data_IF_089578247849
#
_entry.id   IF_089578247849
#
_cell.length_a   1.000
_cell.length_b   1.000
_cell.length_c   1.000
_cell.angle_alpha   90.00
_cell.angle_beta   90.00
_cell.angle_gamma   90.00
#
_symmetry.space_group_name_H-M   'P 1'
#
loop_
_entity.id
_entity.type
_entity.pdbx_description
1 polymer ?
#
# COMPACT_ATOMS: atom_id res chain seq x y z
N UNK A 1 3.85 39.54 -12.08
CA UNK A 1 3.88 37.80 -10.99
C UNK A 1 4.18 37.17 -12.54
N UNK A 2 5.39 36.03 -12.43
CA UNK A 2 5.97 35.14 -13.56
C UNK A 2 5.32 33.84 -13.24
N UNK A 3 4.73 33.65 -14.09
CA UNK A 3 4.02 32.44 -14.68
C UNK A 3 5.28 31.48 -14.76
N UNK A 4 5.53 30.56 -14.68
CA UNK A 4 6.12 29.37 -14.50
C UNK A 4 5.72 28.80 -15.52
N UNK A 5 6.01 28.42 -16.68
CA UNK A 5 5.40 28.02 -17.80
C UNK A 5 6.04 26.39 -17.60
N UNK A 6 5.50 25.56 -17.66
CA UNK A 6 6.14 23.62 -17.81
C UNK A 6 6.84 23.70 -18.69
N UNK A 7 8.07 23.33 -18.80
CA UNK A 7 8.72 22.73 -19.77
C UNK A 7 8.46 21.62 -20.49
N UNK A 8 8.11 21.18 -21.64
CA UNK A 8 7.76 19.84 -22.03
C UNK A 8 9.35 18.91 -21.72
N UNK A 9 9.20 17.88 -21.39
CA UNK A 9 9.76 16.85 -21.42
C UNK A 9 10.78 16.36 -23.08
N UNK A 10 12.03 16.50 -22.85
CA UNK A 10 13.03 16.59 -24.09
C UNK A 10 12.53 15.05 -24.12
N UNK A 11 12.26 14.69 -25.69
CA UNK A 11 12.52 13.42 -26.49
C UNK A 11 13.41 13.35 -26.50
N UNK A 12 14.34 12.22 -25.73
CA UNK A 12 15.86 11.94 -26.06
C UNK A 12 15.24 10.57 -27.20
N UNK A 13 16.57 11.12 -27.94
CA UNK A 13 16.91 10.14 -29.45
C UNK A 13 18.09 9.39 -29.25
N UNK A 14 17.74 8.20 -29.27
CA UNK A 14 19.13 7.03 -29.66
C UNK A 14 19.58 6.91 -30.85
N UNK A 15 20.59 7.03 -31.33
CA UNK A 15 21.34 6.83 -32.59
C UNK A 15 21.89 5.54 -32.06
N UNK A 16 21.52 4.91 -33.05
CA UNK A 16 22.44 3.33 -33.07
C UNK A 16 23.16 3.19 -34.61
N UNK A 17 24.42 2.43 -34.70
CA UNK A 17 25.13 2.08 -35.82
C UNK A 17 25.05 0.86 -36.20
N UNK A 18 24.05 0.65 -37.33
CA UNK A 18 23.86 -0.21 -38.02
C UNK A 18 24.69 -0.53 -39.29
N UNK A 19 26.05 -1.76 -39.26
CA UNK A 19 26.88 -2.43 -40.15
C UNK A 19 25.35 -2.70 -40.66
N UNK A 20 25.14 -2.55 -41.94
CA UNK A 20 24.55 -3.10 -43.34
C UNK A 20 24.41 -1.85 -43.98
N UNK A 21 24.85 -1.47 -44.94
CA UNK A 21 24.47 -0.80 -46.33
C UNK A 21 23.16 -0.71 -46.88
N UNK A 22 22.50 0.57 -46.97
CA UNK A 22 21.11 0.22 -47.92
C UNK A 22 19.47 -0.09 -46.96
N UNK A 23 19.16 0.59 -45.70
CA UNK A 23 17.68 1.48 -45.83
C UNK A 23 17.88 2.69 -44.61
N UNK A 24 17.44 3.22 -45.53
CA UNK A 24 16.13 4.34 -44.52
C UNK A 24 16.82 4.33 -43.09
N UNK A 25 17.66 4.77 -42.14
CA UNK A 25 17.48 4.58 -41.00
C UNK A 25 16.54 5.42 -40.12
N UNK A 26 15.27 4.99 -40.09
CA UNK A 26 14.78 5.37 -39.07
C UNK A 26 15.05 6.08 -37.86
N UNK A 27 14.75 6.86 -37.51
CA UNK A 27 15.50 7.28 -36.01
C UNK A 27 13.87 6.73 -34.75
N UNK A 28 14.18 5.50 -34.66
CA UNK A 28 13.53 5.31 -33.16
C UNK A 28 13.49 5.73 -32.77
N UNK A 29 12.05 6.51 -31.94
CA UNK A 29 12.39 7.52 -30.62
C UNK A 29 12.84 5.92 -29.11
N UNK A 30 12.63 6.20 -28.26
CA UNK A 30 12.58 5.41 -26.76
C UNK A 30 11.70 4.76 -27.10
N UNK A 31 10.71 5.31 -26.69
CA UNK A 31 9.56 4.36 -27.01
C UNK A 31 8.99 3.91 -27.81
N UNK A 32 9.42 3.52 -28.96
CA UNK A 32 9.72 2.69 -30.33
C UNK A 32 10.29 1.46 -29.88
N UNK A 33 11.68 1.68 -29.37
CA UNK A 33 12.65 0.78 -29.08
C UNK A 33 12.16 0.21 -27.73
N UNK A 34 11.80 0.43 -26.78
CA UNK A 34 10.86 -0.41 -25.76
C UNK A 34 9.71 -1.01 -26.20
N UNK A 35 8.90 -0.75 -26.98
CA UNK A 35 7.61 -1.24 -27.39
C UNK A 35 8.10 -2.65 -28.35
N UNK A 36 9.61 -2.33 -29.22
CA UNK A 36 9.76 -3.52 -29.66
C UNK A 36 10.79 -4.80 -28.67
N UNK A 37 11.41 -3.70 -27.56
CA UNK A 37 11.65 -4.82 -26.43
C UNK A 37 10.40 -5.78 -25.54
N UNK A 38 9.58 -4.77 -25.78
CA UNK A 38 8.09 -5.66 -25.32
C UNK A 38 7.70 -6.80 -25.88
N UNK A 39 7.81 -6.58 -27.08
CA UNK A 39 7.32 -8.20 -27.89
C UNK A 39 8.05 -8.99 -28.36
N UNK A 40 9.48 -9.05 -27.55
CA UNK A 40 10.64 -10.08 -27.70
C UNK A 40 11.26 -9.97 -26.78
N UNK A 41 10.81 -10.25 -24.85
CA UNK A 41 11.81 -10.10 -23.92
C UNK A 41 12.49 -10.77 -23.30
N UNK A 42 13.14 -11.82 -24.18
CA UNK A 42 13.67 -12.84 -23.66
C UNK A 42 15.16 -12.38 -23.03
N UNK A 43 15.79 -11.17 -23.58
CA UNK A 43 16.77 -10.48 -23.27
C UNK A 43 16.07 -8.84 -22.73
N UNK A 44 14.99 -8.84 -22.33
CA UNK A 44 14.90 -7.38 -22.30
C UNK A 44 16.06 -6.57 -21.16
N UNK A 45 16.29 -6.97 -20.05
CA UNK A 45 17.12 -6.52 -19.04
C UNK A 45 18.35 -5.96 -19.38
N UNK A 46 18.95 -7.11 -19.86
CA UNK A 46 20.53 -6.46 -20.89
C UNK A 46 20.51 -5.66 -21.90
N UNK A 47 19.38 -5.99 -22.51
CA UNK A 47 19.12 -4.65 -23.74
C UNK A 47 19.27 -3.41 -23.38
N UNK A 48 18.16 -3.36 -22.03
CA UNK A 48 17.85 -1.82 -21.21
C UNK A 48 19.05 -1.69 -20.44
N UNK A 49 19.43 -2.51 -20.45
CA UNK A 49 21.14 -1.77 -19.32
C UNK A 49 21.87 -1.40 -20.60
N UNK A 50 22.37 -2.27 -21.51
CA UNK A 50 23.32 -1.71 -22.93
C UNK A 50 23.01 -0.57 -23.65
N UNK A 51 21.71 -0.38 -23.84
CA UNK A 51 21.12 0.41 -24.81
C UNK A 51 20.74 1.78 -23.66
N UNK A 52 21.08 1.96 -22.28
CA UNK A 52 20.77 2.86 -21.60
C UNK A 52 19.40 3.49 -21.40
N UNK A 53 18.23 2.49 -21.49
CA UNK A 53 16.62 2.37 -21.39
C UNK A 53 15.74 2.47 -20.11
N UNK A 54 17.29 2.20 -19.03
CA UNK A 54 16.65 1.89 -17.81
C UNK A 54 16.21 3.82 -17.14
N UNK A 55 15.00 3.75 -16.67
CA UNK A 55 14.26 5.09 -16.15
C UNK A 55 14.17 4.87 -14.97
N UNK A 56 14.91 5.23 -13.39
CA UNK A 56 14.61 5.08 -12.32
C UNK A 56 13.68 5.85 -11.51
N UNK A 57 13.07 7.02 -12.33
CA UNK A 57 11.60 6.80 -11.70
C UNK A 57 10.10 7.16 -13.10
N UNK A 58 9.15 6.85 -12.14
CA UNK A 58 7.64 6.20 -13.42
C UNK A 58 7.71 7.71 -14.14
N UNK A 59 7.31 7.59 -15.41
CA UNK A 59 6.19 9.00 -15.99
C UNK A 59 4.87 8.53 -15.60
N UNK A 60 4.40 9.66 -13.77
CA UNK A 60 3.15 9.17 -14.46
C UNK A 60 1.91 10.27 -14.61
N UNK A 61 2.77 11.03 -15.64
CA UNK A 61 2.13 12.08 -16.54
C UNK A 61 0.90 11.66 -17.28
N UNK A 62 0.93 10.36 -17.91
CA UNK A 62 -0.23 9.31 -17.93
C UNK A 62 -1.22 8.99 -17.68
N UNK A 63 -1.10 9.07 -15.87
CA UNK A 63 -2.33 8.39 -15.37
C UNK A 63 -2.49 9.03 -13.78
N UNK A 64 -3.64 9.06 -13.62
CA UNK A 64 -3.76 9.54 -12.30
C UNK A 64 -3.46 8.72 -11.09
N UNK A 65 -2.72 8.55 -10.58
CA UNK A 65 -2.05 7.73 -9.16
C UNK A 65 -3.15 8.37 -7.67
N UNK A 66 -3.22 7.39 -7.03
CA UNK A 66 -3.91 7.89 -5.97
C UNK A 66 -3.21 7.91 -4.98
N UNK A 67 -3.26 8.91 -3.42
CA UNK A 67 -2.75 9.02 -2.20
C UNK A 67 -3.59 8.20 -1.24
N UNK A 68 -3.01 8.00 -0.15
CA UNK A 68 -3.40 7.37 1.07
C UNK A 68 -4.46 8.55 1.71
N UNK A 69 -3.75 10.00 1.75
CA UNK A 69 -4.80 10.93 2.31
C UNK A 69 -5.79 11.52 1.56
N UNK A 70 -6.21 11.04 -0.17
CA UNK A 70 -7.39 10.76 -0.73
C UNK A 70 -7.92 10.47 -0.58
N UNK A 71 -7.64 9.12 -0.19
CA UNK A 71 -8.44 7.94 0.39
C UNK A 71 -9.23 8.24 1.67
N UNK A 72 -8.35 8.37 2.80
CA UNK A 72 -8.45 9.13 4.15
C UNK A 72 -9.94 10.38 4.00
N UNK A 73 -9.00 11.69 3.47
CA UNK A 73 -10.38 12.72 3.13
C UNK A 73 -11.60 12.38 2.57
N UNK A 74 -11.34 11.51 1.85
CA UNK A 74 -12.61 10.84 0.70
C UNK A 74 -13.51 10.04 1.82
N UNK A 75 -13.45 9.46 2.64
CA UNK A 75 -13.65 8.33 3.36
C UNK A 75 -14.45 9.62 4.70
N UNK A 76 -13.83 10.78 5.26
CA UNK A 76 -14.20 11.55 5.89
C UNK A 76 -15.37 12.58 5.68
N UNK A 77 -15.25 13.19 4.43
CA UNK A 77 -15.89 14.29 3.87
C UNK A 77 -17.40 13.38 3.03
N UNK A 78 -17.08 12.08 2.20
CA UNK A 78 -18.58 11.51 1.47
C UNK A 78 -18.77 10.19 2.16
N UNK A 79 -17.43 9.63 2.91
CA UNK A 79 -18.31 8.78 3.73
C UNK A 79 -18.19 7.15 2.72
N UNK A 80 -17.12 7.57 1.97
CA UNK A 80 -16.80 6.36 0.89
C UNK A 80 -15.39 6.38 0.50
N UNK A 81 -14.67 5.55 -0.25
CA UNK A 81 -13.20 5.52 -0.51
C UNK A 81 -12.99 5.34 -2.04
N UNK A 82 -12.25 6.37 -2.97
CA UNK A 82 -12.01 6.18 -4.43
C UNK A 82 -11.21 4.75 -4.93
N UNK A 83 -11.38 4.70 -5.74
CA UNK A 83 -10.83 3.66 -6.37
C UNK A 83 -10.03 3.78 -7.64
N UNK A 84 -8.60 3.38 -7.64
CA UNK A 84 -7.67 3.42 -9.42
C UNK A 84 -8.77 2.59 -10.10
N UNK A 85 -9.43 3.51 -11.45
CA UNK A 85 -9.69 2.58 -12.30
C UNK A 85 -8.92 2.68 -13.62
N UNK A 86 -7.81 3.59 -13.52
CA UNK A 86 -7.30 3.60 -14.52
C UNK A 86 -5.77 3.42 -14.93
N UNK A 87 -5.39 2.99 -15.94
CA UNK A 87 -3.91 2.87 -16.10
C UNK A 87 -3.38 3.39 -17.60
N UNK A 88 -2.03 3.92 -17.55
CA UNK A 88 -1.49 4.46 -18.75
C UNK A 88 -0.13 4.00 -18.57
N UNK A 89 0.14 2.56 -19.62
CA UNK A 89 1.38 1.98 -19.43
C UNK A 89 2.65 2.26 -20.24
N UNK A 90 2.25 3.38 -21.16
CA UNK A 90 3.15 3.63 -22.60
C UNK A 90 4.28 3.97 -22.44
N UNK A 91 3.89 5.56 -21.74
CA UNK A 91 4.30 6.57 -21.70
C UNK A 91 5.84 5.75 -21.10
N UNK A 92 5.45 5.63 -19.27
CA UNK A 92 6.06 4.40 -18.66
C UNK A 92 6.73 2.98 -19.03
N UNK A 93 6.96 2.92 -20.03
CA UNK A 93 7.02 1.61 -20.78
C UNK A 93 8.65 0.88 -20.62
N UNK A 94 8.88 1.65 -20.87
CA UNK A 94 11.02 1.34 -20.31
C UNK A 94 11.17 1.30 -18.81
N UNK A 95 10.56 1.68 -18.20
CA UNK A 95 10.33 2.03 -16.68
C UNK A 95 10.03 0.56 -16.45
N UNK A 96 7.98 0.61 -16.81
CA UNK A 96 7.68 -0.76 -16.39
C UNK A 96 8.23 -2.08 -17.19
N UNK A 97 9.01 -2.18 -18.11
CA UNK A 97 9.72 -3.58 -18.68
C UNK A 97 10.48 -3.51 -17.12
N UNK A 98 11.54 -2.93 -16.51
CA UNK A 98 12.51 -3.49 -15.81
C UNK A 98 12.39 -3.48 -14.40
N UNK A 99 11.37 -1.98 -13.52
CA UNK A 99 11.16 -2.56 -12.83
C UNK A 99 9.50 -2.52 -12.37
N UNK A 100 9.26 -2.58 -11.07
CA UNK A 100 7.78 -2.55 -10.90
C UNK A 100 7.22 -1.37 -10.07
N UNK A 101 6.44 -0.94 -10.58
CA UNK A 101 5.93 0.27 -9.88
C UNK A 101 5.31 0.18 -8.33
N UNK A 102 5.26 1.24 -7.79
CA UNK A 102 5.04 1.10 -6.25
C UNK A 102 3.48 1.11 -5.63
N UNK A 103 2.60 1.33 -6.86
CA UNK A 103 1.51 0.70 -6.24
C UNK A 103 0.62 -0.25 -7.31
N UNK A 104 1.70 -0.73 -8.00
CA UNK A 104 1.53 -2.62 -8.53
C UNK A 104 0.87 -2.02 -9.77
N UNK A 105 0.87 -1.05 -10.51
CA UNK A 105 -0.10 -0.34 -11.49
C UNK A 105 1.15 -1.01 -12.83
N UNK A 106 0.83 -1.33 -13.86
CA UNK A 106 1.41 -1.51 -15.09
C UNK A 106 2.44 -3.19 -14.60
N UNK A 107 2.46 -3.70 -13.56
CA UNK A 107 3.21 -5.00 -12.86
C UNK A 107 2.98 -5.83 -13.71
N UNK A 108 1.68 -5.75 -14.64
CA UNK A 108 1.07 -6.80 -15.40
C UNK A 108 0.59 -5.84 -16.59
N UNK A 109 1.36 -5.78 -17.86
CA UNK A 109 1.40 -4.92 -19.26
C UNK A 109 -0.08 -5.51 -19.68
N UNK A 110 -0.31 -6.76 -19.58
CA UNK A 110 -2.08 -7.19 -19.97
C UNK A 110 -3.17 -7.26 -19.38
N UNK A 111 -2.80 -6.59 -17.85
CA UNK A 111 -3.79 -6.55 -17.00
C UNK A 111 -3.32 -5.42 -16.03
N UNK A 112 -3.18 -4.07 -16.75
CA UNK A 112 -2.46 -3.28 -16.08
C UNK A 112 -3.16 -2.96 -14.23
N UNK A 113 -4.20 -3.40 -14.25
CA UNK A 113 -4.66 -2.87 -12.52
C UNK A 113 -4.51 -4.04 -12.07
N UNK A 114 -3.78 -5.41 -12.35
CA UNK A 114 -4.37 -6.65 -11.65
C UNK A 114 -2.79 -6.53 -10.42
N UNK A 115 -3.20 -6.65 -9.47
CA UNK A 115 -2.46 -6.64 -8.34
C UNK A 115 -2.22 -5.05 -7.58
N UNK A 116 -2.76 -4.06 -8.57
CA UNK A 116 -2.51 -2.69 -8.31
C UNK A 116 -3.48 -2.42 -7.07
N UNK A 117 -2.83 -1.57 -6.02
CA UNK A 117 -3.37 -0.63 -4.69
C UNK A 117 -4.56 -0.06 -5.18
N UNK A 118 -5.23 0.76 -4.43
CA UNK A 118 -6.41 1.34 -4.10
C UNK A 118 -7.52 0.86 -5.24
N UNK A 119 -7.52 -0.76 -5.31
CA UNK A 119 -8.24 -1.53 -5.69
C UNK A 119 -9.37 -2.57 -5.37
N UNK A 120 -10.21 -2.82 -5.42
CA UNK A 120 -11.73 -3.68 -5.19
C UNK A 120 -10.84 -5.30 -4.80
N UNK A 121 -11.26 -5.80 -3.87
CA UNK A 121 -10.85 -7.38 -3.44
C UNK A 121 -11.48 -7.85 -4.61
N UNK A 122 -11.02 -9.09 -4.77
CA UNK A 122 -11.14 -9.84 -5.51
C UNK A 122 -12.09 -10.63 -4.62
N UNK A 123 -13.15 -11.68 -5.05
CA UNK A 123 -13.70 -12.14 -4.67
C UNK A 123 -14.57 -13.74 -4.98
N UNK A 124 -13.92 -14.82 -4.48
CA UNK A 124 -14.15 -15.62 -5.07
C UNK A 124 -15.64 -16.82 -5.47
N UNK A 125 -16.28 -15.82 -4.70
CA UNK A 125 -17.91 -16.30 -4.42
C UNK A 125 -18.77 -14.78 -4.15
N UNK A 126 -20.06 -14.77 -4.76
CA UNK A 126 -20.69 -13.35 -4.60
C UNK A 126 -20.99 -13.05 -3.05
N UNK A 127 -20.86 -11.40 -3.06
CA UNK A 127 -21.17 -11.13 -2.10
C UNK A 127 -22.67 -11.40 -1.11
N UNK A 128 -22.30 -12.10 -0.10
CA UNK A 128 -23.67 -12.10 1.04
C UNK A 128 -24.18 -11.17 1.70
N UNK A 129 -24.68 -10.25 1.67
CA UNK A 129 -25.35 -9.51 2.58
C UNK A 129 -26.91 -9.61 3.00
N UNK A 130 -26.87 -9.03 4.34
CA UNK A 130 -28.24 -9.72 4.59
C UNK A 130 -29.52 -8.90 4.09
N UNK A 131 -29.41 -7.70 3.82
CA UNK A 131 -30.19 -6.46 3.01
C UNK A 131 -29.66 -7.01 1.63
N UNK A 132 -29.06 -7.99 1.21
CA UNK A 132 -28.40 -8.15 -0.38
C UNK A 132 -27.44 -7.45 -0.82
N UNK A 133 -27.24 -5.91 -0.32
CA UNK A 133 -26.68 -4.82 -0.35
C UNK A 133 -25.63 -4.60 0.32
N UNK A 134 -25.93 -4.39 1.15
CA UNK A 134 -24.63 -3.73 2.30
C UNK A 134 -24.09 -4.09 3.76
N UNK A 135 -25.68 -4.82 3.78
CA UNK A 135 -25.96 -4.92 5.83
C UNK A 135 -25.13 -6.05 6.26
N UNK A 136 -24.66 -6.43 7.23
CA UNK A 136 -23.74 -7.44 7.68
C UNK A 136 -24.65 -8.75 7.86
N UNK A 137 -24.14 -9.95 7.72
CA UNK A 137 -24.92 -11.12 8.48
C UNK A 137 -24.24 -11.13 9.44
N UNK A 138 -25.01 -10.80 10.77
CA UNK A 138 -24.51 -10.62 11.87
C UNK A 138 -24.59 -12.07 13.03
N UNK A 139 -23.28 -12.83 13.44
CA UNK A 139 -23.52 -13.42 14.76
C UNK A 139 -23.20 -12.65 15.77
N UNK A 140 -23.48 -12.28 16.68
CA UNK A 140 -23.47 -11.55 17.95
C UNK A 140 -22.50 -12.62 19.05
N UNK A 141 -22.04 -13.90 18.96
CA UNK A 141 -21.38 -14.34 19.83
C UNK A 141 -19.98 -14.27 19.84
N UNK A 142 -18.94 -13.34 20.23
CA UNK A 142 -17.32 -13.62 20.89
C UNK A 142 -17.17 -15.18 21.26
N UNK A 143 -16.75 -15.67 20.75
CA UNK A 143 -16.04 -16.94 21.36
C UNK A 143 -14.66 -16.69 21.70
N UNK A 144 -14.36 -16.79 23.09
CA UNK A 144 -12.85 -16.93 23.67
C UNK A 144 -12.42 -17.82 24.16
N UNK A 145 -10.94 -18.56 24.18
CA UNK A 145 -10.45 -19.79 24.87
C UNK A 145 -9.79 -19.17 25.59
N UNK A 146 -8.88 -19.71 26.74
CA UNK A 146 -7.48 -19.47 27.65
C UNK A 146 -6.82 -20.52 27.01
N UNK A 147 -6.93 -21.35 26.41
CA UNK A 147 -5.90 -22.42 25.64
C UNK A 147 -4.70 -21.60 24.79
N UNK A 148 -3.52 -21.79 25.61
CA UNK A 148 -2.49 -21.63 24.66
C UNK A 148 -1.47 -22.38 24.14
N UNK A 149 -1.71 -22.53 22.90
CA UNK A 149 -1.62 -24.08 22.25
C UNK A 149 0.19 -23.41 21.58
N UNK A 150 0.87 -24.62 22.63
CA UNK A 150 2.34 -24.74 22.33
C UNK A 150 2.77 -25.61 20.96
N UNK A 151 4.02 -25.02 20.04
CA UNK A 151 3.99 -26.15 18.92
C UNK A 151 5.16 -26.60 19.45
N UNK A 152 5.80 -27.29 19.43
CA UNK A 152 6.98 -28.17 19.36
C UNK A 152 8.07 -27.79 18.45
N UNK A 153 8.06 -27.38 17.11
CA UNK A 153 8.81 -26.66 16.10
C UNK A 153 8.50 -25.22 16.17
N UNK A 154 7.90 -24.45 16.08
CA UNK A 154 7.65 -23.25 15.96
C UNK A 154 6.99 -22.02 16.95
N UNK A 155 7.28 -21.15 17.15
CA UNK A 155 7.20 -19.94 18.01
C UNK A 155 6.61 -18.92 17.72
N UNK A 156 6.24 -17.96 18.34
CA UNK A 156 5.85 -16.91 17.78
C UNK A 156 6.06 -15.71 17.10
N UNK A 157 6.94 -16.12 16.29
CA UNK A 157 7.79 -15.69 15.15
C UNK A 157 7.19 -16.06 13.51
N UNK A 158 6.60 -17.23 13.92
CA UNK A 158 6.08 -17.81 12.60
C UNK A 158 4.43 -17.01 12.62
N UNK A 159 3.82 -16.77 13.71
CA UNK A 159 2.56 -15.52 13.75
C UNK A 159 2.78 -14.66 13.07
N UNK A 160 3.58 -13.78 13.97
CA UNK A 160 4.54 -12.90 13.53
C UNK A 160 4.85 -12.29 11.98
N UNK A 161 5.28 -13.27 11.98
CA UNK A 161 5.80 -13.17 9.97
C UNK A 161 4.77 -13.37 9.22
N UNK A 162 3.46 -13.94 9.41
CA UNK A 162 2.07 -14.04 8.63
C UNK A 162 1.46 -13.32 8.83
N UNK A 163 1.67 -12.37 10.18
CA UNK A 163 0.98 -10.68 10.27
C UNK A 163 1.74 -9.78 9.25
N UNK A 164 3.06 -9.98 9.11
CA UNK A 164 3.63 -9.07 8.33
C UNK A 164 3.60 -9.43 6.72
N UNK A 165 3.42 -10.64 6.63
CA UNK A 165 3.02 -10.95 5.09
C UNK A 165 1.76 -11.02 4.45
N UNK A 166 0.67 -10.63 5.53
CA UNK A 166 -0.76 -9.87 5.05
C UNK A 166 -0.42 -8.10 4.72
N UNK A 167 0.22 -8.08 5.80
CA UNK A 167 0.66 -6.43 5.85
C UNK A 167 0.80 -5.73 4.13
N UNK A 168 1.32 -7.29 3.91
CA UNK A 168 2.22 -6.39 1.94
C UNK A 168 1.05 -6.85 1.06
N UNK A 169 0.29 -7.76 1.34
CA UNK A 169 -1.14 -7.40 0.34
C UNK A 169 -2.04 -6.74 0.84
N UNK A 170 -2.21 -6.60 1.76
CA UNK A 170 -3.86 -6.40 2.56
C UNK A 170 -4.09 -5.36 3.56
N UNK A 171 -4.74 -3.70 2.84
CA UNK A 171 -5.08 -3.09 4.23
C UNK A 171 -6.56 -2.66 3.68
N UNK A 172 -7.57 -2.57 4.60
CA UNK A 172 -8.69 -1.98 4.09
C UNK A 172 -8.69 -1.01 4.92
N UNK A 173 -10.02 0.29 4.58
CA UNK A 173 -9.85 1.22 5.12
C UNK A 173 -11.22 1.13 6.07
N UNK A 174 -11.61 1.88 7.19
CA UNK A 174 -11.78 2.11 8.11
C UNK A 174 -13.48 2.84 8.08
N UNK A 175 -14.30 3.05 8.28
CA UNK A 175 -15.05 4.17 8.37
C UNK A 175 -14.56 4.48 10.13
N UNK A 176 -14.06 6.12 9.81
CA UNK A 176 -13.66 6.76 11.40
C UNK A 176 -14.47 6.58 12.62
N UNK A 177 -13.25 6.07 13.68
CA UNK A 177 -13.99 5.36 14.72
C UNK A 177 -14.75 6.48 15.18
N UNK A 178 -14.47 7.49 15.33
CA UNK A 178 -14.88 9.07 15.84
C UNK A 178 -16.90 8.84 15.07
N UNK A 179 -17.24 8.83 14.47
CA UNK A 179 -18.51 8.21 13.67
C UNK A 179 -19.45 6.75 14.50
N UNK A 180 -18.58 5.98 15.68
CA UNK A 180 -19.05 4.90 16.27
C UNK A 180 -19.00 5.20 17.63
N UNK A 181 -18.83 6.00 17.99
CA UNK A 181 -18.76 6.37 19.51
C UNK A 181 -19.69 6.18 20.34
N UNK A 182 -21.20 5.52 19.92
CA UNK A 182 -22.32 5.12 21.19
C UNK A 182 -22.26 3.49 20.69
N UNK A 183 -22.86 2.78 21.50
CA UNK A 183 -23.38 1.00 21.49
C UNK A 183 -24.81 1.18 21.00
N UNK A 184 -24.91 1.23 19.60
CA UNK A 184 -26.00 1.28 18.76
C UNK A 184 -25.34 0.88 17.24
N UNK A 185 -25.92 -0.28 16.82
CA UNK A 185 -25.55 -0.32 15.30
C UNK A 185 -25.88 1.20 14.38
N UNK A 186 -25.27 1.42 13.75
CA UNK A 186 -25.08 2.80 12.95
C UNK A 186 -25.53 1.80 11.31
N UNK A 187 -26.51 2.21 10.83
CA UNK A 187 -26.62 1.46 9.72
C UNK A 187 -25.80 1.64 8.60
N UNK A 188 -25.24 0.58 7.55
CA UNK A 188 -23.83 0.75 6.61
C UNK A 188 -22.65 1.52 7.24
N UNK A 189 -22.40 1.68 8.52
CA UNK A 189 -21.32 2.03 9.63
C UNK A 189 -20.79 1.53 10.27
N UNK A 190 -21.42 0.62 11.50
CA UNK A 190 -21.38 0.92 12.70
C UNK A 190 -21.75 -0.58 13.11
N UNK A 191 -21.28 -1.81 13.50
CA UNK A 191 -22.19 -2.79 14.24
C UNK A 191 -21.26 -2.30 16.32
N UNK A 192 -22.43 -2.98 16.93
CA UNK A 192 -21.64 -3.20 18.33
C UNK A 192 -22.11 -4.50 18.27
N UNK A 193 -20.92 -5.29 19.71
CA UNK A 193 -20.97 -6.43 20.16
C UNK A 193 -21.29 -6.23 21.63
N UNK A 194 -22.33 -6.69 22.19
CA UNK A 194 -22.55 -6.46 23.47
C UNK A 194 -21.49 -7.11 24.41
N UNK A 195 -21.14 -6.54 25.59
CA UNK A 195 -20.71 -7.24 26.82
C UNK A 195 -21.21 -8.31 27.63
N UNK A 196 -21.23 -9.04 27.77
CA UNK A 196 -21.79 -9.80 28.60
C UNK A 196 -22.31 -9.63 29.99
N UNK A 197 -23.15 -9.71 30.86
CA UNK A 197 -23.37 -9.12 31.82
C UNK A 197 -22.16 -10.01 33.01
N UNK A 198 -21.93 -11.19 32.79
CA UNK A 198 -21.35 -12.28 33.40
C UNK A 198 -19.50 -12.05 32.99
N UNK A 199 -19.57 -10.98 32.15
CA UNK A 199 -18.04 -10.36 31.84
C UNK A 199 -17.05 -10.64 33.36
N UNK A 200 -15.85 -10.83 33.28
CA UNK A 200 -15.06 -11.11 34.65
C UNK A 200 -14.67 -9.48 34.86
N UNK A 201 -14.73 -9.00 33.85
CA UNK A 201 -13.09 -7.59 33.79
C UNK A 201 -14.40 -6.49 33.37
N UNK A 202 -14.33 -6.17 34.84
CA UNK A 202 -15.33 -4.59 35.17
C UNK A 202 -14.72 -3.63 34.57
N UNK A 203 -13.46 -3.25 33.72
CA UNK A 203 -13.63 -2.58 33.19
C UNK A 203 -14.08 -2.88 31.37
N UNK A 204 -13.91 -3.69 31.11
CA UNK A 204 -14.66 -4.32 29.95
C UNK A 204 -16.02 -3.76 30.16
N UNK A 205 -16.48 -4.23 31.16
CA UNK A 205 -17.88 -4.10 31.29
C UNK A 205 -18.81 -2.87 31.32
N UNK A 206 -18.10 -2.16 31.57
CA UNK A 206 -18.38 -0.38 31.91
C UNK A 206 -18.37 0.53 30.59
N UNK A 207 -17.77 -0.07 29.54
CA UNK A 207 -18.07 0.20 27.86
C UNK A 207 -18.70 -0.39 27.31
N UNK A 208 -19.81 -1.30 28.25
CA UNK A 208 -21.03 -2.17 27.62
C UNK A 208 -21.21 -3.00 26.06
N UNK A 209 -20.08 -2.40 25.06
CA UNK A 209 -20.12 -2.91 23.91
C UNK A 209 -19.11 -2.72 23.41
N UNK A 210 -18.58 -3.58 22.86
CA UNK A 210 -17.10 -3.82 21.67
C UNK A 210 -17.93 -2.60 20.53
N UNK A 211 -17.20 -1.18 20.13
CA UNK A 211 -17.86 -0.87 19.05
C UNK A 211 -16.71 -1.45 17.76
N UNK A 212 -17.66 -1.48 16.50
CA UNK A 212 -16.54 -2.18 15.80
C UNK A 212 -17.25 -1.17 14.43
N UNK A 213 -16.18 -0.36 13.67
CA UNK A 213 -16.27 0.24 12.83
C UNK A 213 -16.36 -0.63 11.54
N UNK A 214 -16.99 -0.59 10.32
CA UNK A 214 -17.43 -0.97 9.00
C UNK A 214 -15.99 -1.06 8.26
N UNK A 215 -15.76 -1.87 7.08
CA UNK A 215 -14.43 -1.25 6.26
C UNK A 215 -16.02 -0.15 5.20
N UNK A 216 -15.07 0.70 5.15
CA UNK A 216 -16.09 1.84 4.36
C UNK A 216 -16.04 1.28 2.72
N UNK A 217 -16.77 1.84 2.33
CA UNK A 217 -17.24 1.54 0.77
C UNK A 217 -16.89 2.06 -0.28
N UNK A 218 -16.45 1.01 -1.17
CA UNK A 218 -16.35 1.88 -2.64
C UNK A 218 -16.91 2.80 -2.89
N UNK A 219 -16.97 4.35 -3.36
CA UNK A 219 -17.69 5.16 -3.90
C UNK A 219 -18.56 4.45 -5.17
N UNK A 220 -20.09 4.59 -4.95
CA UNK A 220 -20.86 4.02 -6.14
C UNK A 220 -21.29 2.56 -6.01
N UNK A 221 -20.39 1.95 -4.33
CA UNK A 221 -21.25 0.81 -4.18
C UNK A 221 -21.99 0.71 -2.79
N UNK A 222 -22.47 -0.20 -2.64
CA UNK A 222 -23.66 -0.36 -1.27
C UNK A 222 -24.74 0.41 -1.07
N UNK A 223 -25.13 0.20 -2.56
CA UNK A 223 -26.58 1.55 -2.23
C UNK A 223 -27.52 0.50 -3.48
N UNK A 224 -27.10 0.75 -4.80
CA UNK A 224 -27.51 -0.06 -5.90
C UNK A 224 -27.01 -1.09 -6.07
N UNK A 225 -25.44 -1.45 -5.90
CA UNK A 225 -24.69 -2.60 -5.96
C UNK A 225 -24.33 -3.10 -4.59
N UNK A 226 -23.82 -4.23 -4.46
CA UNK A 226 -23.48 -5.00 -3.35
C UNK A 226 -21.93 -4.12 -3.06
N UNK A 227 -21.84 -3.90 -1.56
CA UNK A 227 -20.43 -3.27 -1.00
C UNK A 227 -19.54 -4.37 -1.34
N UNK A 228 -18.64 -2.65 -1.88
CA UNK A 228 -16.98 -3.19 -2.15
C UNK A 228 -16.10 -2.60 -1.13
N UNK A 229 -14.76 -3.44 -0.79
CA UNK A 229 -13.97 -3.13 0.53
C UNK A 229 -12.56 -2.93 -0.58
N UNK A 230 -12.33 -1.94 -0.11
CA UNK A 230 -11.27 -1.11 -0.85
C UNK A 230 -9.89 -2.15 -0.45
N UNK A 231 -8.87 -2.36 -1.14
CA UNK A 231 -7.71 -2.72 -0.76
C UNK A 231 -6.33 -1.71 -1.08
N UNK A 232 -6.02 -0.62 0.10
CA UNK A 232 -5.20 0.08 -0.32
C UNK A 232 -3.58 -0.24 -0.59
N UNK A 233 -3.39 -1.95 -0.13
CA UNK A 233 -2.14 -1.96 -0.70
C UNK A 233 -1.95 -2.81 -2.09
N UNK A 234 -0.90 -2.98 -2.12
CA UNK A 234 -0.69 -3.87 -3.38
C UNK A 234 -0.70 -5.29 -3.11
N UNK A 235 -1.22 -6.43 -4.55
CA UNK A 235 -1.19 -7.56 -3.87
C UNK A 235 -0.21 -8.39 -3.89
N UNK A 236 1.48 -7.93 -4.03
CA UNK A 236 2.60 -8.19 -4.49
C UNK A 236 3.36 -8.63 -2.97
N UNK A 237 4.33 -9.65 -2.61
CA UNK A 237 4.99 -9.54 -1.80
C UNK A 237 6.40 -8.47 -2.38
N UNK A 238 6.30 -7.52 -2.14
CA UNK A 238 7.19 -6.19 -2.71
C UNK A 238 7.92 -5.42 -1.53
N UNK A 239 7.56 -5.43 -0.47
CA UNK A 239 8.09 -4.65 0.62
C UNK A 239 7.31 -3.54 1.27
N UNK A 240 6.27 -3.13 0.45
CA UNK A 240 5.38 -2.37 0.59
C UNK A 240 5.05 -2.20 2.64
N UNK A 241 5.07 -2.79 3.24
CA UNK A 241 5.25 -1.95 4.50
C UNK A 241 5.93 -1.11 4.86
N UNK A 242 7.50 -1.07 4.08
CA UNK A 242 8.15 -0.37 4.13
C UNK A 242 8.70 0.89 3.29
N UNK A 243 7.79 0.29 2.29
CA UNK A 243 8.28 1.72 0.83
C UNK A 243 7.13 2.25 0.64
N UNK A 244 5.50 1.45 1.20
CA UNK A 244 4.53 1.87 0.83
C UNK A 244 3.61 1.49 -0.42
N UNK A 245 2.31 2.14 -0.40
CA UNK A 245 1.78 1.56 -1.72
C UNK A 245 1.01 2.61 -2.71
N UNK A 246 1.43 3.58 -2.28
CA UNK A 246 1.36 4.98 -3.27
C UNK A 246 2.50 5.63 -3.58
N UNK A 247 2.75 5.89 -5.22
CA UNK A 247 3.78 6.89 -6.03
C UNK A 247 3.73 7.93 -4.85
N UNK A 248 2.62 8.71 -4.74
CA UNK A 248 2.14 10.09 -4.43
C UNK A 248 2.98 10.11 -2.67
N UNK A 249 3.21 8.77 -2.38
CA UNK A 249 3.42 8.99 -0.65
C UNK A 249 4.56 8.73 -0.51
N UNK A 250 5.55 7.92 -1.47
CA UNK A 250 7.06 7.75 -1.21
C UNK A 250 8.28 8.37 -0.29
N UNK A 251 7.91 9.86 -0.67
CA UNK A 251 8.42 11.09 -0.14
C UNK A 251 8.49 10.92 1.32
N UNK A 252 7.62 10.45 1.71
CA UNK A 252 7.06 10.36 3.31
C UNK A 252 8.06 9.39 4.11
N UNK A 253 8.48 8.61 3.15
CA UNK A 253 9.45 7.19 3.56
C UNK A 253 11.03 7.25 3.48
N UNK A 254 11.02 7.74 1.76
CA UNK A 254 12.52 7.60 1.83
C UNK A 254 13.15 9.45 1.77
N UNK A 255 14.73 8.99 2.12
CA UNK A 255 15.17 9.86 2.84
C UNK A 255 16.05 11.06 1.60
N UNK A 256 15.10 12.17 0.95
CA UNK A 256 14.93 13.03 0.16
C UNK A 256 15.14 11.80 -1.26
N UNK A 257 16.52 12.64 -2.20
CA UNK A 257 16.62 11.97 -3.95
C UNK A 257 17.58 11.24 -3.64
N UNK A 258 17.99 10.28 -2.18
CA UNK A 258 18.73 8.79 -2.07
C UNK A 258 18.16 7.77 -2.67
N UNK A 259 18.89 6.56 -2.60
CA UNK A 259 18.64 5.44 -2.43
C UNK A 259 17.74 4.78 -0.86
N UNK A 260 18.14 5.56 -0.07
CA UNK A 260 17.84 5.14 1.40
C UNK A 260 16.38 5.38 1.68
N UNK A 261 15.98 4.69 2.89
CA UNK A 261 14.75 4.87 3.52
C UNK A 261 14.90 5.77 4.99
N UNK A 262 14.02 6.58 5.03
CA UNK A 262 14.26 7.67 6.21
C UNK A 262 14.36 6.69 7.78
N UNK A 263 15.25 6.99 8.21
CA UNK A 263 15.56 6.50 9.87
C UNK A 263 16.07 7.83 10.78
N UNK A 264 15.68 7.30 12.03
CA UNK A 264 16.14 8.24 12.99
C UNK A 264 17.30 7.76 14.13
N UNK A 265 18.10 8.55 14.22
CA UNK A 265 18.91 7.67 15.67
C UNK A 265 18.41 8.17 16.95
N UNK A 266 17.80 7.38 17.91
CA UNK A 266 18.14 7.62 19.10
C UNK A 266 18.24 6.22 19.91
N UNK A 267 18.73 6.72 20.97
CA UNK A 267 19.43 6.05 22.00
C UNK A 267 20.79 4.99 21.67
N UNK A 268 21.42 5.46 20.71
CA UNK A 268 22.61 4.27 20.11
C UNK A 268 21.70 3.52 19.06
N UNK A 269 20.71 3.36 19.23
CA UNK A 269 20.00 2.38 17.52
C UNK A 269 19.45 3.48 16.59
N UNK A 270 19.32 2.91 15.42
CA UNK A 270 19.01 3.55 13.84
C UNK A 270 17.43 3.17 13.93
N UNK A 271 16.12 3.44 14.27
CA UNK A 271 14.77 3.55 14.13
C UNK A 271 14.21 3.84 13.10
N UNK A 272 12.61 3.47 12.92
CA UNK A 272 11.90 4.32 11.82
C UNK A 272 11.57 5.82 12.44
N UNK A 273 11.41 6.28 11.44
CA UNK A 273 11.08 8.05 12.10
C UNK A 273 9.72 7.64 12.98
N UNK A 274 10.08 8.86 14.14
CA UNK A 274 8.96 9.48 14.97
C UNK A 274 9.38 10.74 15.31
N UNK A 275 8.36 11.31 16.06
CA UNK A 275 8.80 13.01 17.28
C UNK A 275 9.30 12.18 18.10
N UNK A 276 11.24 12.20 17.43
CA UNK A 276 12.24 12.16 19.01
C UNK A 276 11.91 13.44 20.12
N UNK A 277 11.15 14.57 19.87
CA UNK A 277 11.04 15.46 20.88
C UNK A 277 10.53 15.46 21.47
N UNK A 278 9.20 14.25 21.68
CA UNK A 278 7.91 14.11 22.45
C UNK A 278 8.80 13.18 23.37
N UNK A 279 9.77 12.98 22.86
CA UNK A 279 10.46 12.06 24.42
C UNK A 279 11.27 12.98 25.39
N UNK A 280 10.83 12.70 26.50
CA UNK A 280 11.84 13.04 27.76
C UNK A 280 13.36 12.62 27.62
N UNK A 281 13.35 11.10 27.71
CA UNK A 281 14.44 10.26 27.90
C UNK A 281 14.27 8.47 27.40
N UNK A 282 14.96 7.96 26.79
CA UNK A 282 14.56 6.56 26.23
C UNK A 282 13.97 5.88 27.11
N UNK A 283 13.86 5.77 28.79
CA UNK A 283 13.04 5.16 29.38
C UNK A 283 11.85 5.31 28.88
N UNK A 284 11.15 6.63 28.71
CA UNK A 284 10.08 7.04 28.81
C UNK A 284 9.48 7.43 27.43
N UNK A 285 9.67 6.77 26.52
CA UNK A 285 9.60 7.77 25.22
C UNK A 285 8.26 6.90 24.33
N UNK A 286 7.24 7.02 24.48
CA UNK A 286 6.28 7.45 23.11
C UNK A 286 6.59 7.26 22.03
N UNK A 287 6.88 6.27 21.46
CA UNK A 287 7.49 6.66 19.83
C UNK A 287 6.33 6.20 19.09
N UNK A 288 5.41 6.55 17.67
CA UNK A 288 4.92 6.40 16.99
C UNK A 288 5.45 6.47 15.99
N UNK A 289 5.99 5.18 15.47
CA UNK A 289 6.70 4.98 14.16
C UNK A 289 5.80 5.33 12.90
N UNK A 290 6.53 5.93 11.98
CA UNK A 290 5.99 5.47 10.42
C UNK A 290 7.05 5.22 9.38
N UNK A 291 6.10 4.54 8.62
CA UNK A 291 6.28 3.65 7.97
C UNK A 291 5.50 3.48 6.50
N UNK A 292 6.14 2.47 5.21
CA UNK A 292 4.65 2.80 4.57
C UNK A 292 3.52 2.18 5.02
N UNK A 293 3.51 1.09 5.62
CA UNK A 293 2.09 0.91 6.59
C UNK A 293 2.18 1.62 8.06
N UNK A 294 0.66 2.15 7.62
CA UNK A 294 0.24 2.83 9.34
C UNK A 294 0.11 1.97 9.86
N UNK A 295 -0.24 0.78 9.88
CA UNK A 295 -0.72 -0.30 10.65
C UNK A 295 0.69 -0.59 11.99
N UNK A 296 2.32 0.28 11.29
CA UNK A 296 3.20 -0.19 12.26
C UNK A 296 3.58 -0.44 14.02
N UNK A 297 2.73 0.39 14.40
CA UNK A 297 2.96 0.52 15.66
C UNK A 297 1.12 -0.45 16.57
N UNK A 298 0.89 -1.58 15.27
CA UNK A 298 -0.20 -2.12 15.89
C UNK A 298 0.72 -2.79 16.93
N UNK A 299 1.22 -3.44 17.44
CA UNK A 299 2.23 -3.99 18.16
C UNK A 299 4.05 -4.17 18.13
N UNK A 300 4.76 -4.30 19.08
CA UNK A 300 5.94 -4.16 19.30
C UNK A 300 6.55 -5.36 18.03
N UNK A 301 6.08 -6.74 17.87
CA UNK A 301 7.11 -7.23 17.38
C UNK A 301 6.62 -6.72 15.32
N UNK A 302 5.58 -6.49 15.61
CA UNK A 302 5.34 -6.02 13.85
C UNK A 302 6.36 -4.76 13.56
N UNK A 303 6.31 -3.51 14.69
CA UNK A 303 7.33 -2.72 14.56
C UNK A 303 9.05 -3.21 14.18
N UNK A 304 9.12 -4.21 14.90
CA UNK A 304 10.56 -4.14 14.94
C UNK A 304 10.75 -5.15 13.84
N UNK A 305 9.59 -5.78 12.89
CA UNK A 305 10.16 -6.58 11.32
C UNK A 305 10.03 -5.02 10.64
N UNK A 306 9.37 -3.88 11.16
CA UNK A 306 9.99 -3.12 10.00
C UNK A 306 10.85 -2.51 10.11
N UNK A 307 11.52 -2.19 11.34
CA UNK A 307 12.51 -1.48 11.31
C UNK A 307 13.79 -2.18 11.15
N UNK A 308 13.46 -3.99 11.12
CA UNK A 308 14.98 -4.92 10.55
C UNK A 308 14.82 -4.38 9.42
N UNK A 309 13.84 -4.60 8.31
CA UNK A 309 13.95 -4.87 7.33
C UNK A 309 14.18 -3.21 6.23
N UNK A 310 13.82 -2.12 7.25
CA UNK A 310 14.24 -0.78 6.76
C UNK A 310 15.75 -0.40 6.81
N UNK A 311 16.31 -1.40 8.20
CA UNK A 311 17.76 -1.38 7.84
C UNK A 311 18.40 -2.02 7.23
N UNK A 312 18.16 -3.63 6.62
CA UNK A 312 18.67 -4.55 5.67
C UNK A 312 18.65 -3.57 4.58
N UNK A 313 17.45 -2.73 4.24
CA UNK A 313 17.64 -1.75 3.37
C UNK A 313 18.54 -0.75 2.91
N UNK A 314 18.49 -0.36 3.82
CA UNK A 314 19.58 0.61 3.60
C UNK A 314 21.41 0.17 3.78
N UNK A 315 21.40 -0.98 4.34
CA UNK A 315 22.36 -1.62 4.19
C UNK A 315 22.97 -2.47 2.73
N UNK A 316 21.88 -2.71 1.98
CA UNK A 316 22.03 -3.12 0.62
C UNK A 316 22.11 -1.66 -0.36
N UNK A 317 21.17 -0.44 0.53
CA UNK A 317 21.61 0.42 -0.46
C UNK A 317 23.17 1.19 -0.34
N UNK A 318 23.77 1.04 0.79
CA UNK A 318 25.49 1.50 1.14
C UNK A 318 25.88 1.01 0.61
N UNK A 319 26.19 0.05 -0.18
CA UNK A 319 27.05 -0.94 -1.19
C UNK A 319 27.22 -0.46 -2.75
#
# INVERSE_FOLDING_TARGET
MRNRQHRPSNHSTVTLHSTHKTSTTQRLTVLDRCKQIQANPSNAAEILLRERLIFSVEDLSGRRALTQEEVVQSNMAFGCVPRLDEAECQRSLCYNLYYRTMDGTCNNLLRPLRGAAFRPYNRLLLPEYDNKLSEPVVSRFILSSRKTVQHGEYNALLMQWGQYLIHEMAKTTLVPSAKCNVCKNIRGRCMTVPILPKDPNKTFKSNRCIRVSRSSAICGSGKQKPRQQLNENTNFIDGSPIYGSSVGDLHKFREGKTGFLKTVFFNGLRLLPFDIRKCRNAASCSAIFVAGDSRVNLFMGLSSYHIILTREHNRYVSI
#
